data_IF_607794467166
#
_entry.id   IF_607794467166
#
_cell.length_a   1.000
_cell.length_b   1.000
_cell.length_c   1.000
_cell.angle_alpha   90.00
_cell.angle_beta   90.00
_cell.angle_gamma   90.00
#
_symmetry.space_group_name_H-M   'P 1'
#
loop_
_entity.id
_entity.type
_entity.pdbx_description
1 polymer ?
#
# COMPACT_ATOMS: atom_id res chain seq x y z
N UNK A 1 -19.09 8.18 0.13
CA UNK A 1 -20.78 8.60 -0.31
C UNK A 1 -21.52 7.49 -0.59
N UNK A 2 -22.83 6.56 0.80
CA UNK A 2 -23.58 6.31 0.18
C UNK A 2 -23.71 5.87 -1.27
N UNK A 3 -24.35 7.23 -1.79
CA UNK A 3 -24.87 6.81 -3.11
C UNK A 3 -24.02 6.19 -3.92
N UNK A 4 -22.55 5.89 -3.83
CA UNK A 4 -21.85 5.16 -4.75
C UNK A 4 -21.92 3.74 -4.30
N UNK A 5 -22.43 2.78 -3.74
CA UNK A 5 -22.37 1.81 -3.11
C UNK A 5 -22.56 0.68 -4.20
N UNK A 6 -23.71 1.21 -5.23
CA UNK A 6 -23.63 0.81 -6.48
C UNK A 6 -23.55 0.99 -7.73
N UNK A 7 -22.22 1.60 -7.60
CA UNK A 7 -21.79 2.47 -8.85
C UNK A 7 -20.44 2.30 -8.80
N UNK A 8 -19.46 1.88 -10.42
CA UNK A 8 -18.39 2.66 -10.39
C UNK A 8 -17.81 3.53 -10.06
N UNK A 9 -16.63 4.20 -9.83
CA UNK A 9 -16.34 5.20 -9.25
C UNK A 9 -15.08 5.45 -9.83
N UNK A 10 -14.63 6.13 -10.61
CA UNK A 10 -13.01 6.65 -10.34
C UNK A 10 -13.12 7.70 -10.08
N UNK A 11 -11.29 8.43 -10.25
CA UNK A 11 -11.19 9.40 -9.94
C UNK A 11 -10.79 10.61 -10.79
N UNK A 12 -11.37 11.85 -10.89
CA UNK A 12 -11.16 12.73 -11.67
C UNK A 12 -9.52 13.02 -11.68
N UNK A 13 -9.21 13.40 -13.01
CA UNK A 13 -7.71 14.28 -12.99
C UNK A 13 -6.96 15.07 -12.02
N UNK A 14 -7.77 15.94 -11.12
CA UNK A 14 -7.37 16.69 -10.17
C UNK A 14 -7.44 15.76 -9.03
N UNK A 15 -8.12 14.55 -8.54
CA UNK A 15 -7.84 13.88 -7.47
C UNK A 15 -7.13 13.05 -7.69
N UNK A 16 -6.74 12.51 -8.68
CA UNK A 16 -5.92 11.56 -8.92
C UNK A 16 -4.30 12.21 -8.74
N UNK A 17 -4.31 13.27 -8.99
CA UNK A 17 -2.79 14.32 -8.73
C UNK A 17 -2.91 14.15 -7.61
N UNK A 18 -3.52 14.49 -6.80
CA UNK A 18 -3.84 15.02 -5.27
C UNK A 18 -3.59 13.73 -4.47
N UNK A 19 -4.26 12.31 -4.85
CA UNK A 19 -3.94 10.99 -4.37
C UNK A 19 -2.60 10.20 -4.74
N UNK A 20 -2.31 10.52 -6.23
CA UNK A 20 -1.49 9.13 -6.55
C UNK A 20 -0.07 9.73 -6.47
N UNK A 21 -0.35 11.07 -7.28
CA UNK A 21 1.00 11.97 -8.50
C UNK A 21 1.29 13.32 -8.23
N UNK A 22 0.96 13.49 -6.60
CA UNK A 22 0.51 14.58 -6.44
C UNK A 22 2.62 15.63 -6.32
N UNK A 23 3.82 14.63 -6.61
CA UNK A 23 5.06 14.98 -6.82
C UNK A 23 5.52 15.02 -8.28
N UNK A 24 4.57 14.80 -8.94
CA UNK A 24 4.88 14.69 -10.37
C UNK A 24 4.39 16.06 -11.34
N UNK A 25 4.65 16.96 -12.36
CA UNK A 25 4.23 17.70 -13.50
C UNK A 25 2.75 17.23 -13.39
N UNK A 26 1.66 18.13 -13.53
CA UNK A 26 0.47 18.36 -13.94
C UNK A 26 0.58 17.27 -15.66
N UNK A 27 0.95 17.36 -16.11
CA UNK A 27 1.42 17.18 -17.70
C UNK A 27 1.15 15.59 -17.94
N UNK A 28 2.59 15.16 -16.27
CA UNK A 28 2.72 13.54 -16.57
C UNK A 28 1.75 12.61 -15.47
N UNK A 29 1.25 13.66 -14.52
CA UNK A 29 0.04 13.37 -13.99
C UNK A 29 -1.36 12.95 -14.74
N UNK A 30 -1.60 13.93 -15.53
CA UNK A 30 -2.49 13.44 -16.58
C UNK A 30 -2.43 12.28 -17.33
N UNK A 31 -1.30 12.26 -17.81
CA UNK A 31 -0.47 11.20 -19.01
C UNK A 31 -1.04 9.94 -18.10
N UNK A 32 -0.64 9.62 -16.75
CA UNK A 32 -0.26 8.82 -15.85
C UNK A 32 -2.38 8.43 -15.66
N UNK A 33 -3.32 9.60 -15.51
CA UNK A 33 -4.50 8.98 -15.06
C UNK A 33 -4.90 8.36 -16.13
N UNK A 34 -5.10 9.01 -17.61
CA UNK A 34 -5.41 8.63 -18.86
C UNK A 34 -5.18 7.42 -19.44
N UNK A 35 -3.75 6.54 -18.73
CA UNK A 35 -3.55 5.47 -18.89
C UNK A 35 -4.08 4.31 -17.88
N UNK A 36 -3.72 4.50 -17.15
CA UNK A 36 -4.32 3.74 -15.83
C UNK A 36 -5.33 4.03 -14.95
N UNK A 37 -6.31 5.13 -14.70
CA UNK A 37 -7.03 5.56 -13.87
C UNK A 37 -8.45 4.33 -14.26
N UNK A 38 -8.74 3.01 -13.56
CA UNK A 38 -9.51 2.15 -14.23
C UNK A 38 -10.49 2.22 -12.86
N UNK A 39 -12.03 2.74 -12.67
CA UNK A 39 -13.15 3.00 -11.86
C UNK A 39 -13.33 1.47 -11.08
N UNK A 40 -12.94 1.85 -9.86
CA UNK A 40 -13.58 0.54 -9.04
C UNK A 40 -14.74 0.93 -8.43
N UNK A 41 -15.59 -0.54 -8.10
CA UNK A 41 -16.56 -0.38 -7.14
C UNK A 41 -16.92 0.17 -6.24
N UNK A 42 -17.83 0.63 -6.05
CA UNK A 42 -18.17 2.00 -5.00
C UNK A 42 -18.34 0.67 -3.75
N UNK A 43 -18.82 -0.55 -3.87
CA UNK A 43 -19.31 -0.52 -2.29
C UNK A 43 -18.01 -1.49 -1.71
N UNK A 44 -16.72 -1.58 -1.98
CA UNK A 44 -15.72 -2.50 -1.80
C UNK A 44 -15.31 -1.74 0.01
N UNK A 45 -15.32 -0.54 0.22
CA UNK A 45 -14.64 0.68 1.51
C UNK A 45 -15.55 0.26 2.30
N UNK A 46 -16.74 0.05 1.83
CA UNK A 46 -18.16 0.01 3.04
C UNK A 46 -18.18 -1.51 3.66
N UNK A 47 -18.02 -2.86 2.36
CA UNK A 47 -18.08 -4.32 2.89
C UNK A 47 -17.11 -4.88 3.56
N UNK A 48 -15.98 -4.30 3.03
CA UNK A 48 -14.57 -4.71 3.66
C UNK A 48 -13.77 -3.75 4.71
N UNK A 49 -14.07 -2.22 4.21
CA UNK A 49 -13.24 -1.39 5.21
C UNK A 49 -14.30 -0.91 6.48
N UNK A 50 -15.24 -0.60 6.75
CA UNK A 50 -16.15 -0.53 7.52
C UNK A 50 -17.36 -1.36 8.11
N UNK A 51 -17.96 -2.11 7.50
CA UNK A 51 -19.01 -3.55 7.77
C UNK A 51 -18.42 -4.65 8.70
N UNK A 52 -17.06 -4.82 7.27
CA UNK A 52 -16.17 -6.33 8.29
C UNK A 52 -15.65 -6.15 9.01
N UNK A 53 -15.42 -4.85 9.32
CA UNK A 53 -14.55 -3.90 10.89
C UNK A 53 -15.35 -4.17 12.25
N UNK A 54 -17.05 -4.09 11.76
CA UNK A 54 -17.64 -3.79 13.06
C UNK A 54 -18.38 -5.54 13.71
N UNK A 55 -17.90 -6.25 12.88
CA UNK A 55 -17.90 -8.08 13.46
C UNK A 55 -16.82 -8.69 14.62
N UNK A 56 -17.25 -8.47 15.86
CA UNK A 56 -16.04 -8.70 16.67
C UNK A 56 -15.57 -10.68 16.97
N UNK A 57 -14.45 -10.49 16.10
CA UNK A 57 -13.60 -11.90 16.35
C UNK A 57 -14.02 -12.62 15.09
N UNK A 58 -14.83 -12.34 14.02
CA UNK A 58 -15.21 -12.70 12.50
C UNK A 58 -14.96 -11.78 11.39
N UNK A 59 -13.74 -11.17 11.56
CA UNK A 59 -13.83 -9.87 10.30
C UNK A 59 -13.09 -10.78 9.25
N UNK A 60 -13.60 -11.03 7.98
CA UNK A 60 -12.86 -11.13 6.83
C UNK A 60 -11.61 -10.97 6.29
N UNK A 61 -11.21 -10.14 6.79
CA UNK A 61 -10.14 -9.35 6.76
C UNK A 61 -8.78 -9.34 8.13
N UNK A 62 -9.40 -10.15 8.92
CA UNK A 62 -8.68 -10.61 10.16
C UNK A 62 -7.10 -11.17 9.54
N UNK A 63 -6.09 -10.72 10.01
CA UNK A 63 -4.95 -10.73 9.95
C UNK A 63 -4.17 -11.85 11.27
N UNK A 64 -3.51 -12.60 11.17
CA UNK A 64 -2.72 -13.24 12.48
C UNK A 64 -1.24 -12.47 12.40
N UNK A 65 -1.33 -11.66 13.04
CA UNK A 65 -0.04 -11.04 13.14
C UNK A 65 1.22 -11.67 13.94
N UNK A 66 0.88 -11.89 14.36
CA UNK A 66 1.87 -13.27 15.24
C UNK A 66 1.95 -14.48 14.60
N UNK A 67 1.54 -15.07 13.78
CA UNK A 67 2.16 -15.72 12.72
C UNK A 67 3.29 -15.93 11.94
N UNK A 68 3.73 -17.17 11.85
CA UNK A 68 5.31 -17.39 11.44
C UNK A 68 5.00 -17.29 9.96
N UNK A 69 5.92 -16.33 8.92
CA UNK A 69 5.52 -15.79 7.37
C UNK A 69 6.92 -15.94 7.15
N UNK A 70 7.27 -15.83 5.63
CA UNK A 70 8.15 -15.35 4.82
C UNK A 70 8.71 -13.88 5.59
N UNK A 71 10.18 -13.68 5.41
CA UNK A 71 10.37 -11.85 5.62
C UNK A 71 9.44 -10.26 4.60
N UNK A 72 8.71 -9.69 5.73
CA UNK A 72 8.25 -8.68 4.47
C UNK A 72 8.50 -7.57 5.16
N UNK A 73 8.60 -7.15 4.07
CA UNK A 73 9.54 -4.99 4.01
C UNK A 73 8.19 -4.73 3.30
N UNK A 74 8.21 -3.35 4.31
CA UNK A 74 7.13 -2.52 4.18
C UNK A 74 7.87 -1.07 3.54
N UNK A 75 7.31 -0.61 2.12
CA UNK A 75 7.52 0.84 1.89
C UNK A 75 6.74 1.45 1.37
N UNK A 76 7.30 3.14 2.38
CA UNK A 76 6.20 3.89 1.93
C UNK A 76 7.31 5.52 1.28
N UNK A 77 6.16 5.94 1.01
CA UNK A 77 6.70 7.52 0.11
C UNK A 77 6.57 8.32 1.40
N UNK A 78 7.40 9.17 1.18
CA UNK A 78 7.36 10.32 2.27
C UNK A 78 6.40 10.96 1.92
N UNK A 79 5.71 11.52 0.95
CA UNK A 79 4.84 12.37 0.36
C UNK A 79 3.22 11.98 0.18
N UNK A 80 3.55 10.49 0.07
CA UNK A 80 2.28 9.40 0.17
C UNK A 80 1.06 10.11 0.81
N UNK A 81 -0.32 10.56 -0.20
CA UNK A 81 -1.56 10.81 0.63
C UNK A 81 -2.45 9.62 0.88
N UNK A 82 -1.97 8.65 0.32
CA UNK A 82 -3.19 7.70 0.01
C UNK A 82 -2.82 7.01 1.15
N UNK A 83 -1.11 6.38 1.37
CA UNK A 83 -1.21 5.08 2.76
C UNK A 83 0.30 5.94 3.15
N UNK A 84 -0.03 7.17 4.15
CA UNK A 84 1.21 7.87 4.27
C UNK A 84 2.19 7.41 5.55
N UNK A 85 3.11 7.37 5.40
CA UNK A 85 4.53 7.16 5.77
C UNK A 85 3.90 6.27 7.81
N UNK A 86 3.43 7.00 8.19
CA UNK A 86 2.52 6.98 9.22
C UNK A 86 2.14 5.37 9.48
N UNK A 87 0.91 5.12 8.75
CA UNK A 87 0.02 3.96 8.52
C UNK A 87 1.11 2.61 7.83
N UNK A 88 1.83 2.91 7.04
CA UNK A 88 2.53 1.81 6.66
C UNK A 88 3.68 1.70 7.71
N UNK A 89 4.22 2.21 9.01
CA UNK A 89 4.86 2.22 9.77
C UNK A 89 4.70 1.39 10.86
N UNK A 90 3.16 2.05 11.12
CA UNK A 90 2.36 1.36 11.99
C UNK A 90 1.95 -0.73 11.52
N UNK A 91 1.49 -0.64 9.84
CA UNK A 91 1.36 -1.75 9.82
C UNK A 91 2.62 -2.88 9.98
N UNK A 92 3.64 -2.38 10.02
CA UNK A 92 4.73 -2.78 10.03
C UNK A 92 4.88 -3.56 11.27
N UNK A 93 4.75 -2.14 12.42
CA UNK A 93 4.76 -2.42 13.77
C UNK A 93 3.99 -3.35 14.56
N UNK A 94 2.74 -3.69 13.59
CA UNK A 94 1.57 -4.78 13.91
C UNK A 94 2.28 -6.34 14.39
N UNK A 95 3.32 -6.51 13.09
CA UNK A 95 3.96 -7.74 12.98
C UNK A 95 5.25 -8.33 14.10
N UNK A 96 4.93 -7.11 15.17
CA UNK A 96 6.22 -7.27 16.00
C UNK A 96 6.28 -8.64 17.12
N UNK A 97 5.08 -9.26 17.17
CA UNK A 97 4.92 -10.40 17.32
C UNK A 97 5.56 -11.50 16.85
N UNK A 98 5.32 -11.63 15.50
CA UNK A 98 5.63 -12.57 14.53
C UNK A 98 7.20 -12.83 14.81
N UNK A 99 7.74 -14.24 14.47
CA UNK A 99 8.76 -14.45 14.39
C UNK A 99 9.65 -14.19 13.06
N UNK A 100 9.03 -13.64 12.07
CA UNK A 100 9.57 -13.42 10.98
C UNK A 100 9.68 -12.08 10.87
N UNK A 101 11.03 -11.99 10.18
CA UNK A 101 11.62 -10.59 10.04
C UNK A 101 10.22 -9.59 9.71
N UNK A 102 10.45 -8.24 9.76
CA UNK A 102 9.84 -7.48 9.14
C UNK A 102 10.69 -5.90 9.16
N UNK A 103 10.47 -5.88 8.51
CA UNK A 103 11.29 -4.10 8.38
C UNK A 103 10.30 -2.98 7.76
N UNK A 104 10.40 -2.02 7.85
CA UNK A 104 9.76 -0.82 7.14
C UNK A 104 11.04 0.23 6.76
N UNK A 105 10.82 0.89 5.37
CA UNK A 105 11.92 1.50 4.49
C UNK A 105 10.88 2.91 4.11
N UNK A 106 11.21 3.70 4.44
CA UNK A 106 10.41 4.88 3.53
C UNK A 106 11.72 6.04 2.26
N UNK A 107 10.84 5.95 1.37
CA UNK A 107 12.10 6.95 0.49
C UNK A 107 11.06 7.95 0.57
N UNK A 108 12.43 9.09 0.64
CA UNK A 108 11.81 10.56 0.48
C UNK A 108 12.08 10.68 -1.01
N UNK A 109 10.97 12.50 -0.77
CA UNK A 109 9.96 13.04 -1.77
C UNK A 109 9.18 11.82 -2.87
N UNK A 110 8.60 10.85 -2.37
CA UNK A 110 8.10 9.88 -3.38
C UNK A 110 6.62 10.00 -2.48
N UNK A 111 5.49 9.84 -4.10
CA UNK A 111 4.28 10.06 -3.32
C UNK A 111 3.69 8.40 -3.83
N UNK A 112 2.48 7.89 -3.58
CA UNK A 112 1.53 6.81 -3.68
C UNK A 112 2.03 6.55 -5.45
N UNK A 113 3.11 6.87 -6.35
CA UNK A 113 3.13 6.42 -7.49
C UNK A 113 4.65 5.78 -7.65
N UNK A 114 4.91 5.57 -6.42
CA UNK A 114 6.36 4.92 -6.36
C UNK A 114 6.62 3.92 -6.75
N UNK A 115 5.97 3.12 -7.80
CA UNK A 115 6.61 2.12 -8.65
C UNK A 115 6.53 2.19 -9.58
N UNK A 116 6.03 3.81 -10.27
CA UNK A 116 5.82 3.87 -11.95
C UNK A 116 6.55 5.65 -11.92
N UNK A 117 6.57 6.23 -10.73
CA UNK A 117 7.17 7.40 -11.01
C UNK A 117 8.53 7.76 -11.17
N UNK A 118 9.02 8.77 -12.07
CA UNK A 118 10.71 8.60 -12.21
C UNK A 118 12.02 8.44 -11.22
N UNK A 119 12.86 7.45 -11.96
CA UNK A 119 13.88 6.96 -10.86
C UNK A 119 13.19 6.08 -9.87
N UNK A 120 12.08 5.26 -9.95
CA UNK A 120 11.60 3.92 -9.93
C UNK A 120 12.28 3.06 -9.73
N UNK A 121 13.23 2.93 -10.54
CA UNK A 121 14.68 1.94 -10.37
C UNK A 121 15.27 1.79 -9.09
N UNK A 122 15.65 3.09 -8.35
CA UNK A 122 15.83 2.95 -6.83
C UNK A 122 15.34 2.27 -5.82
N UNK A 123 14.12 2.23 -6.18
CA UNK A 123 13.00 1.41 -5.34
C UNK A 123 12.83 -0.39 -5.65
N UNK A 124 12.65 -0.15 -6.76
CA UNK A 124 12.76 -1.19 -7.30
C UNK A 124 14.47 -2.00 -7.10
N UNK A 125 15.38 -1.62 -6.90
CA UNK A 125 16.88 -2.23 -6.49
C UNK A 125 16.88 -2.35 -5.24
N UNK A 126 16.34 -1.76 -4.51
CA UNK A 126 16.02 -1.70 -3.10
C UNK A 126 15.64 -2.93 -2.73
N UNK A 127 14.08 -2.97 -3.02
CA UNK A 127 13.33 -4.21 -2.65
C UNK A 127 13.87 -5.47 -3.03
N UNK A 128 14.49 -5.30 -4.33
CA UNK A 128 15.23 -6.63 -4.81
C UNK A 128 16.47 -7.27 -4.21
N UNK A 129 17.11 -6.06 -3.68
CA UNK A 129 18.41 -6.26 -3.04
C UNK A 129 18.00 -7.22 -1.61
N UNK A 130 16.94 -6.64 -0.76
CA UNK A 130 16.38 -6.59 0.06
C UNK A 130 15.88 -8.33 0.50
N UNK A 131 15.13 -8.51 -0.58
CA UNK A 131 14.30 -9.67 -1.30
C UNK A 131 15.07 -10.82 -1.15
N UNK A 132 16.32 -10.87 -1.93
CA UNK A 132 17.82 -12.01 -2.25
C UNK A 132 18.26 -11.74 -0.94
N UNK A 133 18.47 -10.88 -0.12
CA UNK A 133 19.14 -11.29 1.27
C UNK A 133 18.96 -11.76 1.80
N UNK A 134 17.29 -11.71 1.65
CA UNK A 134 15.82 -12.19 2.89
C UNK A 134 15.98 -13.53 2.50
N UNK A 135 16.30 -13.87 0.87
CA UNK A 135 15.42 -15.21 0.35
C UNK A 135 15.77 -16.20 0.83
N UNK A 136 15.33 -17.32 1.67
CA UNK A 136 15.65 -18.62 2.68
C UNK A 136 16.14 -18.53 3.67
N UNK A 137 15.52 -17.33 4.78
CA UNK A 137 15.26 -16.92 5.69
C UNK A 137 14.56 -17.34 6.22
N UNK A 138 13.63 -18.80 6.23
CA UNK A 138 12.54 -19.46 6.88
C UNK A 138 13.09 -20.04 8.49
N UNK A 139 12.82 -19.24 9.25
CA UNK A 139 13.17 -20.09 11.08
C UNK A 139 12.67 -21.55 10.33
N UNK A 140 13.59 -22.69 10.53
CA UNK A 140 12.86 -24.17 10.23
C UNK A 140 12.28 -24.60 11.59
N UNK A 141 10.68 -24.60 11.28
CA UNK A 141 10.29 -24.67 12.59
C UNK A 141 10.98 -25.91 13.34
N UNK A 142 10.84 -25.79 14.94
CA UNK A 142 11.35 -26.72 15.78
C UNK A 142 10.91 -28.06 15.52
#
# INVERSE_FOLDING_TARGET
NPANIHRAVGFTPEEFHFAFTNTLSREDSDAAWEKYAIPAPGNWVWAYGLLANLKPGRQETWVDYSKDRAPSLFIGGEKDHIMPPSVNKSNAKHYSKSPALTEYHEFAGRDHWTCAAPGWEEVADYALEWATTHAGTRHAAP
#
